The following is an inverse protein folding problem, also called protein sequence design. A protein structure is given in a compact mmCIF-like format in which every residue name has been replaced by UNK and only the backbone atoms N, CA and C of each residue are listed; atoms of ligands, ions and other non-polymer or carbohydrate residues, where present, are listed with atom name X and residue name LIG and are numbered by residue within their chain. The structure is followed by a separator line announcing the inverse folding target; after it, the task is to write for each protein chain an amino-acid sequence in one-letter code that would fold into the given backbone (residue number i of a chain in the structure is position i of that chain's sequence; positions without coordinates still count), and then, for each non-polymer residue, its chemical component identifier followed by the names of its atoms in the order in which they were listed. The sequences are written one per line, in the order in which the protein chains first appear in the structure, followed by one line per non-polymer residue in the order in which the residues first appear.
data_IF_764261504607
#
_entry.id   IF_764261504607
#
_cell.length_a   1.000
_cell.length_b   1.000
_cell.length_c   1.000
_cell.angle_alpha   90.00
_cell.angle_beta   90.00
_cell.angle_gamma   90.00
#
_symmetry.space_group_name_H-M   'P 1'
#
loop_
_entity.id
_entity.type
_entity.pdbx_description
1 polymer ?
#
# COMPACT_ATOMS: atom_id res chain seq x y z
N UNK A 1 -7.04 -21.94 7.35
CA UNK A 1 -5.85 -22.08 8.44
C UNK A 1 -6.43 -23.15 9.83
N UNK A 2 -5.68 -24.50 9.79
CA UNK A 2 -5.76 -25.79 10.54
C UNK A 2 -5.47 -24.70 11.87
N UNK A 3 -6.49 -24.97 12.69
CA UNK A 3 -6.15 -24.72 14.43
C UNK A 3 -7.26 -25.73 15.19
N UNK A 4 -7.73 -26.56 14.64
CA UNK A 4 -8.18 -27.42 15.70
C UNK A 4 -7.71 -28.02 16.66
N UNK A 5 -6.40 -27.56 17.14
CA UNK A 5 -5.86 -28.48 18.93
C UNK A 5 -6.10 -26.85 19.53
N UNK A 6 -6.27 -26.48 19.17
CA UNK A 6 -6.25 -25.36 20.18
C UNK A 6 -7.52 -24.42 20.51
N UNK A 7 -8.09 -25.29 21.77
CA UNK A 7 -9.29 -25.28 22.07
C UNK A 7 -9.21 -24.09 23.88
N UNK A 8 -8.09 -24.37 24.51
CA UNK A 8 -7.99 -23.52 25.74
C UNK A 8 -6.81 -22.51 25.64
N UNK A 9 -6.55 -22.15 26.90
CA UNK A 9 -5.31 -20.94 26.92
C UNK A 9 -4.79 -21.82 27.03
N UNK A 10 -4.76 -22.94 28.38
CA UNK A 10 -3.53 -23.84 28.68
C UNK A 10 -2.66 -24.34 27.06
N UNK A 11 -3.59 -24.59 26.52
CA UNK A 11 -2.71 -25.24 25.11
C UNK A 11 -2.12 -23.63 24.32
N UNK A 12 -2.67 -23.00 24.45
CA UNK A 12 -1.77 -22.06 24.19
C UNK A 12 -0.44 -21.28 24.67
N UNK A 13 -0.63 -21.70 26.00
CA UNK A 13 0.79 -21.53 27.09
C UNK A 13 1.61 -22.50 26.40
N UNK A 14 0.80 -23.62 26.26
CA UNK A 14 2.19 -24.86 25.54
C UNK A 14 2.71 -24.67 24.49
N UNK A 15 1.65 -24.01 24.11
CA UNK A 15 2.02 -23.63 22.04
C UNK A 15 3.36 -22.80 22.81
N UNK A 16 3.38 -21.45 23.23
CA UNK A 16 4.04 -20.56 23.18
C UNK A 16 5.19 -21.15 23.91
N UNK A 17 5.58 -21.85 24.71
CA UNK A 17 6.43 -23.02 25.33
C UNK A 17 7.42 -23.69 24.61
N UNK A 18 6.18 -23.70 23.34
CA UNK A 18 7.25 -24.83 22.61
C UNK A 18 6.65 -26.00 22.46
N UNK A 19 5.89 -26.88 23.30
CA UNK A 19 5.83 -27.88 23.76
C UNK A 19 4.80 -28.80 22.69
N UNK A 20 3.81 -27.93 21.98
CA UNK A 20 3.00 -28.41 21.23
C UNK A 20 3.58 -28.54 19.82
N UNK A 21 3.40 -29.31 18.78
CA UNK A 21 4.16 -29.55 17.30
C UNK A 21 2.86 -29.07 16.50
N UNK A 22 2.17 -28.01 16.42
CA UNK A 22 0.82 -27.14 16.20
C UNK A 22 1.32 -26.76 14.82
N UNK A 23 1.48 -27.28 13.38
CA UNK A 23 1.81 -27.09 12.16
C UNK A 23 0.68 -26.04 11.74
N UNK A 24 1.23 -24.26 11.46
CA UNK A 24 0.01 -23.77 10.87
C UNK A 24 0.36 -23.31 9.61
N UNK A 25 -0.59 -23.64 8.88
CA UNK A 25 -0.49 -23.17 7.03
C UNK A 25 -0.45 -21.87 7.24
N UNK A 26 0.24 -20.78 5.64
CA UNK A 26 0.00 -19.70 5.66
C UNK A 26 -1.44 -19.04 4.96
N UNK A 27 -1.81 -18.57 5.77
CA UNK A 27 -3.02 -18.16 5.34
C UNK A 27 -3.15 -16.67 4.51
N UNK A 28 -4.25 -16.67 3.65
CA UNK A 28 -4.58 -15.50 2.74
C UNK A 28 -5.07 -14.53 3.67
N UNK A 29 -4.09 -13.22 3.53
CA UNK A 29 -4.94 -11.55 4.70
C UNK A 29 -6.33 -12.11 4.93
N UNK A 30 -7.51 -11.86 4.44
CA UNK A 30 -8.66 -12.77 4.47
C UNK A 30 -8.72 -13.76 5.40
N UNK A 31 -7.98 -15.27 5.15
CA UNK A 31 -8.09 -15.89 6.07
C UNK A 31 -7.58 -15.51 7.10
N UNK A 32 -6.53 -15.06 7.49
CA UNK A 32 -6.16 -14.71 8.53
C UNK A 32 -7.05 -13.52 9.25
N UNK A 33 -7.56 -12.44 9.11
CA UNK A 33 -8.46 -11.66 10.05
C UNK A 33 -9.50 -13.08 10.21
N UNK A 34 -10.16 -13.69 9.72
CA UNK A 34 -11.47 -14.37 9.65
C UNK A 34 -11.17 -15.71 11.19
N UNK A 35 -9.64 -16.06 11.06
CA UNK A 35 -8.60 -16.77 12.06
C UNK A 35 -8.71 -16.20 13.73
N UNK A 36 -7.97 -14.64 13.03
CA UNK A 36 -7.89 -13.90 14.27
C UNK A 36 -9.20 -13.86 15.00
N UNK A 37 -10.25 -13.72 14.03
CA UNK A 37 -12.04 -13.65 14.86
C UNK A 37 -12.50 -14.50 15.43
N UNK A 38 -12.06 -15.78 14.69
CA UNK A 38 -12.35 -17.31 15.56
C UNK A 38 -12.03 -17.31 16.86
N UNK A 39 -11.03 -16.86 16.70
CA UNK A 39 -9.86 -17.22 17.88
C UNK A 39 -10.38 -16.29 19.25
N UNK A 40 -11.03 -15.03 18.55
CA UNK A 40 -11.55 -14.55 20.07
C UNK A 40 -12.45 -14.66 20.32
N UNK A 41 -13.54 -15.10 19.66
CA UNK A 41 -14.75 -15.96 19.81
C UNK A 41 -14.31 -17.01 20.66
N UNK A 42 -13.69 -18.29 19.74
CA UNK A 42 -13.43 -19.05 20.51
C UNK A 42 -12.68 -18.95 22.01
N UNK A 43 -11.73 -18.46 22.36
CA UNK A 43 -11.07 -18.66 23.92
C UNK A 43 -11.63 -17.17 24.82
N UNK A 44 -12.86 -16.33 23.84
CA UNK A 44 -13.94 -15.32 25.13
C UNK A 44 -12.88 -14.50 25.02
N UNK A 45 -11.76 -13.33 24.45
CA UNK A 45 -11.23 -12.99 24.55
C UNK A 45 -11.69 -11.56 25.73
N UNK A 46 -13.40 -11.47 25.68
CA UNK A 46 -13.89 -10.56 25.94
C UNK A 46 -13.61 -10.61 27.96
N UNK A 47 -14.41 -12.01 28.21
CA UNK A 47 -14.15 -12.04 29.59
C UNK A 47 -12.94 -12.40 29.91
N UNK A 48 -11.88 -12.62 29.54
CA UNK A 48 -10.08 -12.68 29.76
C UNK A 48 -9.50 -11.82 30.78
N UNK A 49 -8.88 -12.39 31.83
CA UNK A 49 -7.94 -11.36 32.38
C UNK A 49 -6.59 -11.33 31.63
N UNK A 50 -6.08 -9.81 32.26
CA UNK A 50 -4.78 -9.11 31.50
C UNK A 50 -4.25 -9.98 30.81
N UNK A 51 -3.13 -11.04 31.95
CA UNK A 51 -2.23 -11.95 31.28
C UNK A 51 -2.93 -12.99 30.72
N UNK A 52 -3.95 -13.64 30.34
CA UNK A 52 -4.87 -14.24 29.37
C UNK A 52 -4.68 -13.85 27.99
N UNK A 53 -5.22 -12.74 28.34
CA UNK A 53 -4.96 -11.53 26.81
C UNK A 53 -3.75 -11.69 26.19
N UNK A 54 -2.83 -11.00 27.11
CA UNK A 54 -0.97 -11.38 26.39
C UNK A 54 -1.08 -12.53 25.03
N UNK A 55 -1.16 -13.47 26.70
CA UNK A 55 -0.85 -14.88 25.73
C UNK A 55 -1.44 -15.52 24.24
N UNK A 56 -2.59 -14.81 24.07
CA UNK A 56 -3.82 -14.89 22.98
C UNK A 56 -2.88 -13.44 21.71
N UNK A 57 -2.20 -12.81 22.73
CA UNK A 57 -2.07 -10.99 21.44
C UNK A 57 -0.95 -12.16 21.20
N UNK A 58 0.71 -12.91 21.57
CA UNK A 58 1.25 -13.30 21.19
C UNK A 58 0.82 -14.32 20.62
N UNK A 59 -0.02 -15.72 20.47
CA UNK A 59 0.04 -16.31 19.75
C UNK A 59 -0.94 -16.04 18.05
N UNK A 60 -1.60 -15.07 18.45
CA UNK A 60 -1.76 -13.87 16.84
C UNK A 60 -0.61 -13.53 16.27
N UNK A 61 0.42 -13.09 17.42
CA UNK A 61 1.30 -12.69 16.45
C UNK A 61 2.75 -13.60 15.66
N UNK A 62 3.08 -14.90 16.16
CA UNK A 62 3.46 -15.62 15.95
C UNK A 62 2.76 -16.62 14.98
N UNK A 63 1.72 -16.79 14.70
CA UNK A 63 0.93 -17.47 13.75
C UNK A 63 0.55 -16.73 12.42
N UNK A 64 -0.03 -15.16 12.82
CA UNK A 64 -0.08 -14.07 11.99
C UNK A 64 0.68 -14.03 11.26
N UNK A 65 1.71 -13.37 11.56
CA UNK A 65 2.80 -12.89 11.30
C UNK A 65 2.55 -10.92 11.01
N UNK A 66 1.23 -10.61 11.79
CA UNK A 66 1.23 -9.07 12.68
C UNK A 66 1.86 -8.76 13.03
N UNK A 67 2.42 -7.40 13.06
CA UNK A 67 2.98 -7.30 14.55
C UNK A 67 2.19 -6.56 15.95
N UNK A 68 2.52 -6.85 16.58
CA UNK A 68 1.60 -6.43 18.23
C UNK A 68 1.03 -5.31 17.66
N UNK A 69 1.25 -3.99 17.12
CA UNK A 69 0.52 -3.00 17.15
C UNK A 69 -0.74 -2.94 15.60
N UNK A 70 -0.39 -3.94 14.54
CA UNK A 70 -1.63 -4.27 14.22
C UNK A 70 -2.95 -4.96 14.69
N UNK A 71 -2.62 -5.79 16.17
CA UNK A 71 -3.27 -6.83 16.22
C UNK A 71 -3.96 -6.17 17.12
N UNK A 72 -3.15 -5.57 18.15
CA UNK A 72 -4.13 -4.59 19.04
C UNK A 72 -5.04 -3.49 18.36
N UNK A 73 -5.12 -3.22 17.29
CA UNK A 73 -6.02 -2.55 16.08
C UNK A 73 -6.95 -3.56 16.37
N UNK A 74 -6.72 -4.51 15.55
CA UNK A 74 -7.57 -5.72 14.99
C UNK A 74 -9.13 -5.80 16.15
N UNK A 75 -8.15 -6.16 17.17
CA UNK A 75 -8.50 -6.68 18.82
C UNK A 75 -9.91 -5.23 19.11
N UNK A 76 -8.67 -4.22 19.49
CA UNK A 76 -10.03 -2.87 19.28
C UNK A 76 -11.73 -2.78 18.64
N UNK A 77 -11.08 -3.44 17.39
CA UNK A 77 -12.27 -2.91 16.39
C UNK A 77 -13.14 -4.46 16.87
N UNK A 78 -12.65 -5.65 16.97
CA UNK A 78 -14.01 -6.67 17.74
C UNK A 78 -14.16 -6.31 19.06
N UNK A 79 -13.63 -5.79 19.93
CA UNK A 79 -14.25 -5.13 21.28
C UNK A 79 -15.76 -4.40 20.55
N UNK A 80 -15.10 -3.62 19.75
CA UNK A 80 -16.12 -2.34 19.39
C UNK A 80 -17.33 -2.97 18.55
N UNK A 81 -16.91 -3.78 17.63
CA UNK A 81 -17.90 -4.29 16.65
C UNK A 81 -18.63 -5.54 16.66
N UNK A 82 -17.44 -6.61 17.71
CA UNK A 82 -18.19 -8.01 17.76
C UNK A 82 -17.69 -8.42 15.85
N UNK A 83 -16.77 -8.37 15.26
CA UNK A 83 -16.37 -8.44 13.60
C UNK A 83 -15.12 -8.13 13.55
N UNK A 84 -14.13 -8.87 12.54
CA UNK A 84 -13.09 -8.32 12.56
C UNK A 84 -13.44 -8.31 10.83
N UNK A 85 -13.89 -7.54 10.25
CA UNK A 85 -13.80 -7.62 8.27
C UNK A 85 -12.33 -6.79 7.84
N UNK A 86 -11.44 -7.01 7.20
CA UNK A 86 -10.88 -6.92 6.11
C UNK A 86 -11.43 -5.55 5.06
N UNK A 87 -10.92 -4.32 5.34
CA UNK A 87 -11.10 -3.52 4.19
C UNK A 87 -10.70 -3.50 3.00
N UNK A 88 -11.41 -3.78 1.74
CA UNK A 88 -10.52 -3.35 0.39
C UNK A 88 -9.64 -2.55 0.61
N UNK A 89 -8.73 -2.21 0.36
CA UNK A 89 -7.42 -1.51 -0.20
C UNK A 89 -7.70 -1.33 -1.66
N UNK A 90 -7.94 0.80 -2.01
CA UNK A 90 -8.21 0.94 -3.10
C UNK A 90 -6.44 0.50 -3.57
N UNK A 91 -6.45 -0.04 -4.55
CA UNK A 91 -4.54 -0.32 -5.47
C UNK A 91 -4.89 1.17 -5.97
N UNK A 92 -5.76 1.14 -6.99
CA UNK A 92 -5.66 2.43 -7.77
C UNK A 92 -5.05 3.59 -7.68
N UNK A 93 -4.04 4.16 -7.37
CA UNK A 93 -3.61 5.33 -6.92
C UNK A 93 -4.21 6.63 -7.73
N UNK A 94 -4.23 7.30 -7.85
CA UNK A 94 -4.27 8.81 -8.57
C UNK A 94 -4.09 8.35 -10.03
N UNK A 95 -4.95 8.75 -11.13
CA UNK A 95 -4.58 8.41 -12.37
C UNK A 95 -3.23 9.37 -12.95
N UNK A 96 -2.31 8.88 -13.82
CA UNK A 96 -1.20 9.71 -14.35
C UNK A 96 -1.88 10.78 -15.69
N UNK A 97 -1.75 12.11 -15.35
CA UNK A 97 -2.11 13.13 -16.16
C UNK A 97 -0.88 13.03 -17.11
N UNK A 98 0.02 13.24 -16.83
CA UNK A 98 1.33 13.20 -18.12
C UNK A 98 1.86 11.82 -17.76
N UNK A 99 1.96 10.95 -19.35
CA UNK A 99 2.17 10.00 -20.12
C UNK A 99 3.49 9.78 -20.33
N UNK A 100 4.11 8.84 -20.53
CA UNK A 100 5.50 8.33 -21.27
C UNK A 100 5.84 9.24 -22.30
N UNK A 101 4.61 9.31 -23.16
CA UNK A 101 4.87 9.80 -24.77
C UNK A 101 5.10 11.59 -24.53
N UNK A 102 4.50 12.29 -23.18
CA UNK A 102 4.08 13.48 -22.87
C UNK A 102 5.70 14.17 -22.58
N UNK A 103 6.55 13.20 -22.04
CA UNK A 103 7.78 12.99 -21.12
C UNK A 103 8.69 13.10 -22.51
N UNK A 104 8.57 12.36 -22.96
CA UNK A 104 9.88 12.41 -24.23
C UNK A 104 9.72 13.04 -24.87
N UNK A 105 8.17 13.73 -25.76
CA UNK A 105 8.49 15.17 -26.34
C UNK A 105 8.64 15.74 -25.51
N UNK A 106 8.46 16.34 -24.10
CA UNK A 106 8.82 17.00 -23.51
C UNK A 106 10.15 17.17 -23.75
N UNK A 107 11.38 15.86 -23.37
CA UNK A 107 12.67 15.76 -23.56
C UNK A 107 13.17 16.44 -24.93
N UNK A 108 12.73 15.84 -25.86
CA UNK A 108 13.01 16.33 -27.06
C UNK A 108 12.98 17.94 -27.94
N UNK A 109 11.83 18.67 -27.02
CA UNK A 109 11.14 19.80 -27.30
C UNK A 109 12.46 20.82 -26.42
N UNK A 110 13.06 20.36 -25.23
CA UNK A 110 14.11 20.78 -24.21
C UNK A 110 15.59 20.87 -25.16
N UNK A 111 15.30 19.76 -26.00
CA UNK A 111 16.93 19.48 -26.68
C UNK A 111 16.96 20.44 -27.82
N UNK A 112 15.74 20.41 -28.69
CA UNK A 112 15.39 21.61 -30.09
C UNK A 112 15.95 23.39 -29.30
N UNK A 113 15.23 22.97 -28.08
CA UNK A 113 15.40 24.32 -27.70
C UNK A 113 16.65 24.97 -27.14
N UNK A 114 17.58 24.22 -27.10
CA UNK A 114 18.84 24.39 -25.52
C UNK A 114 18.65 24.82 -24.36
N UNK A 115 17.90 23.78 -23.58
CA UNK A 115 17.12 23.32 -22.57
C UNK A 115 16.78 24.73 -21.56
N UNK A 116 16.15 25.49 -21.92
CA UNK A 116 15.63 26.78 -21.37
C UNK A 116 15.01 26.36 -20.26
N UNK A 117 15.02 27.86 -19.13
CA UNK A 117 14.14 27.55 -18.09
C UNK A 117 12.69 26.56 -18.11
N UNK A 118 12.10 26.19 -17.03
CA UNK A 118 10.59 25.80 -16.98
C UNK A 118 9.61 26.81 -17.43
N UNK A 119 9.52 28.08 -16.99
CA UNK A 119 9.07 28.95 -17.45
C UNK A 119 8.83 29.43 -19.33
N UNK A 120 9.76 28.81 -19.63
CA UNK A 120 10.14 29.56 -21.01
C UNK A 120 9.36 28.12 -21.97
N UNK A 121 9.99 26.97 -21.61
CA UNK A 121 9.52 25.85 -22.93
C UNK A 121 7.78 25.15 -22.20
N UNK A 122 7.07 25.58 -21.05
CA UNK A 122 5.57 26.14 -20.80
C UNK A 122 5.58 27.03 -21.97
N UNK A 123 5.60 27.79 -22.00
CA UNK A 123 4.74 29.05 -23.53
C UNK A 123 5.66 28.24 -25.01
N UNK A 124 6.43 27.26 -24.92
CA UNK A 124 6.61 27.23 -26.14
C UNK A 124 5.79 26.12 -26.29
N UNK A 125 5.33 24.75 -25.33
CA UNK A 125 4.34 24.19 -25.39
C UNK A 125 2.97 24.29 -25.48
N UNK A 126 2.55 25.59 -24.84
CA UNK A 126 1.46 26.06 -24.74
C UNK A 126 1.30 27.15 -26.53
N UNK A 127 2.50 27.42 -26.88
CA UNK A 127 1.96 28.46 -28.39
C UNK A 127 1.81 26.90 -29.80
N UNK A 128 3.00 25.90 -29.48
CA UNK A 128 2.91 24.84 -29.65
C UNK A 128 1.32 23.98 -30.01
N UNK A 129 0.94 24.57 -28.97
CA UNK A 129 -0.89 23.48 -29.15
C UNK A 129 -1.88 24.24 -29.34
N UNK A 130 -1.66 26.06 -28.81
CA UNK A 130 -2.95 27.17 -29.34
C UNK A 130 -2.81 28.05 -30.23
N UNK A 131 -1.18 27.64 -31.13
CA UNK A 131 -1.10 28.72 -32.21
C UNK A 131 -1.38 27.96 -33.61
N UNK A 132 -0.34 26.71 -33.19
CA UNK A 132 0.30 25.52 -34.08
C UNK A 132 -0.77 24.34 -34.31
N UNK A 133 -1.37 24.49 -33.41
CA UNK A 133 -2.50 23.44 -33.31
C UNK A 133 -1.58 21.70 -33.17
N UNK A 134 -0.54 21.86 -32.94
CA UNK A 134 -0.03 20.58 -32.44
C UNK A 134 -0.71 19.88 -31.20
N UNK A 135 -1.42 18.94 -31.56
CA UNK A 135 -2.38 18.11 -30.45
C UNK A 135 -1.79 17.32 -29.58
N UNK A 136 -0.34 16.96 -30.30
CA UNK A 136 0.84 16.50 -29.13
C UNK A 136 0.76 17.13 -27.98
N UNK A 137 1.00 18.61 -28.17
CA UNK A 137 1.38 19.41 -27.04
C UNK A 137 -0.19 19.32 -25.72
N UNK A 138 -1.31 19.31 -26.18
CA UNK A 138 -2.10 19.76 -25.69
C UNK A 138 -2.07 19.19 -23.93
N UNK A 139 -1.74 17.96 -23.62
CA UNK A 139 -1.65 18.15 -22.27
C UNK A 139 -0.03 18.70 -21.79
N UNK A 140 0.84 19.17 -22.62
CA UNK A 140 2.33 20.16 -21.68
C UNK A 140 1.83 20.93 -21.72
N UNK A 141 0.75 21.69 -22.62
CA UNK A 141 0.64 23.45 -22.59
C UNK A 141 -0.04 23.81 -21.13
N UNK A 142 -1.01 22.51 -20.63
CA UNK A 142 -1.73 22.67 -19.44
C UNK A 142 -0.28 22.48 -17.77
N UNK A 143 0.61 22.33 -18.48
CA UNK A 143 1.62 21.79 -17.24
C UNK A 143 2.10 22.98 -16.30
N UNK A 144 2.56 22.92 -15.01
CA UNK A 144 3.01 23.58 -13.60
C UNK A 144 4.25 23.81 -14.28
N UNK A 145 4.76 24.68 -14.16
CA UNK A 145 6.40 24.57 -13.66
C UNK A 145 7.32 24.38 -12.69
N UNK A 146 6.84 24.04 -11.98
CA UNK A 146 6.92 22.45 -10.77
C UNK A 146 6.89 21.51 -11.09
N UNK A 147 5.55 20.93 -12.16
CA UNK A 147 5.48 19.43 -12.23
C UNK A 147 6.58 19.09 -13.67
N UNK A 148 6.51 20.24 -14.73
CA UNK A 148 7.71 20.02 -15.16
C UNK A 148 9.11 19.71 -15.24
N UNK A 149 9.51 20.62 -14.10
CA UNK A 149 10.59 19.83 -13.53
C UNK A 149 10.53 18.77 -12.72
N UNK A 150 9.47 17.71 -11.93
CA UNK A 150 8.95 16.92 -11.90
C UNK A 150 9.53 15.60 -12.82
N UNK A 151 8.88 16.27 -14.22
CA UNK A 151 9.18 15.21 -15.16
C UNK A 151 10.69 15.53 -15.66
N UNK A 152 11.66 16.15 -15.88
CA UNK A 152 12.24 16.33 -15.70
C UNK A 152 13.86 15.55 -15.06
N UNK A 153 13.05 15.40 -13.94
CA UNK A 153 13.96 14.48 -13.43
C UNK A 153 13.40 13.52 -13.12
N UNK A 154 12.01 12.76 -14.10
CA UNK A 154 11.64 11.02 -14.29
C UNK A 154 13.16 10.40 -15.24
N UNK A 155 13.32 9.15 -14.84
CA UNK A 155 14.05 8.25 -15.45
C UNK A 155 13.61 8.21 -17.08
N UNK A 156 12.14 8.29 -17.57
CA UNK A 156 11.90 8.33 -18.88
C UNK A 156 12.92 9.59 -19.54
N UNK A 157 12.40 10.94 -18.93
CA UNK A 157 13.18 12.02 -19.47
C UNK A 157 14.58 12.15 -19.69
N UNK A 158 14.88 11.35 -18.64
CA UNK A 158 16.53 11.50 -18.20
C UNK A 158 17.51 10.17 -19.75
N UNK A 159 16.21 9.15 -19.89
CA UNK A 159 16.85 8.34 -20.47
C UNK A 159 16.80 8.68 -22.44
N UNK A 160 15.94 9.50 -22.31
CA UNK A 160 15.64 10.15 -23.71
C UNK A 160 16.72 11.53 -23.98
N UNK A 161 17.61 11.82 -22.51
CA UNK A 161 18.85 12.62 -23.13
C UNK A 161 19.92 12.00 -22.56
N UNK A 162 19.98 10.58 -22.56
CA UNK A 162 21.61 10.41 -22.58
C UNK A 162 22.04 9.84 -23.64
N UNK A 163 21.11 9.99 -25.20
CA UNK A 163 21.34 9.75 -26.26
C UNK A 163 21.51 10.96 -26.95
#
# INVERSE_FOLDING_TARGET
MNDTQIKTIEQVREFLTGISSVKFSPCSKEGCYKWIEGILIRLGYRSRGKAEKGLLLDLIEKVSGYSRIQIKRLVKKYLKTGRIKRRQRTLKGFSRKYTEEDIRLLAQTDEMHGNLSGPAIKKICERAWKIFGKTKYERLAGISVSHLYNLRRSATYRNVRAY
#
